data_IF_668463400925
#
_entry.id   IF_668463400925
#
_cell.length_a   1.000
_cell.length_b   1.000
_cell.length_c   1.000
_cell.angle_alpha   90.00
_cell.angle_beta   90.00
_cell.angle_gamma   90.00
#
_symmetry.space_group_name_H-M   'P 1'
#
loop_
_entity.id
_entity.type
_entity.pdbx_description
1 polymer ?
#
# COMPACT_ATOMS: atom_id res chain seq x y z
N UNK A 1 1.37 -1.23 24.87
CA UNK A 1 0.14 -2.58 24.23
C UNK A 1 -0.08 -1.67 23.23
N UNK A 2 -1.13 -0.54 23.15
CA UNK A 2 -1.37 0.46 21.77
C UNK A 2 -0.81 0.60 20.58
N UNK A 3 0.29 0.93 20.92
CA UNK A 3 1.79 1.49 19.76
C UNK A 3 1.87 -0.15 19.18
N UNK A 4 1.92 -1.80 20.12
CA UNK A 4 2.73 -2.56 19.16
C UNK A 4 1.42 -2.97 18.11
N UNK A 5 0.02 -2.86 18.42
CA UNK A 5 -0.85 -2.82 17.77
C UNK A 5 -1.54 -2.40 16.62
N UNK A 6 -0.95 -1.00 16.68
CA UNK A 6 -0.85 0.07 15.42
C UNK A 6 0.40 -0.15 14.53
N UNK A 7 1.87 -0.57 14.99
CA UNK A 7 3.08 -1.19 14.24
C UNK A 7 2.58 -2.46 13.96
N UNK A 8 2.12 -3.51 14.25
CA UNK A 8 1.78 -4.79 13.53
C UNK A 8 0.86 -4.64 12.37
N UNK A 9 -0.66 -3.64 12.57
CA UNK A 9 -1.30 -3.13 11.41
C UNK A 9 -0.65 -2.47 10.20
N UNK A 10 0.06 -1.62 10.45
CA UNK A 10 0.83 -1.27 9.40
C UNK A 10 2.23 -2.15 8.94
N UNK A 11 2.69 -2.68 9.72
CA UNK A 11 3.20 -4.04 8.96
C UNK A 11 2.21 -4.91 8.03
N UNK A 12 1.12 -5.20 8.99
CA UNK A 12 0.09 -6.15 7.86
C UNK A 12 -0.33 -5.18 6.63
N UNK A 13 -0.37 -4.34 6.81
CA UNK A 13 -1.00 -3.13 5.43
C UNK A 13 0.79 -3.43 3.88
N UNK A 14 1.69 -3.16 4.74
CA UNK A 14 2.96 -3.36 3.96
C UNK A 14 2.78 -4.35 3.51
N UNK A 15 3.15 -5.69 4.18
CA UNK A 15 3.13 -6.81 3.40
C UNK A 15 1.64 -7.41 2.45
N UNK A 16 0.56 -6.70 2.67
CA UNK A 16 -0.29 -6.59 1.68
C UNK A 16 -0.73 -5.85 0.70
N UNK A 17 0.32 -5.36 0.38
CA UNK A 17 0.62 -4.13 -0.45
C UNK A 17 1.91 -4.89 -1.46
N UNK A 18 2.52 -5.70 -0.33
CA UNK A 18 3.98 -6.30 -1.28
C UNK A 18 3.10 -7.44 -1.82
N UNK A 19 2.24 -8.18 -1.69
CA UNK A 19 1.61 -9.46 -2.00
C UNK A 19 1.09 -8.90 -3.30
N UNK A 20 0.43 -7.93 -3.51
CA UNK A 20 -0.89 -7.64 -4.47
C UNK A 20 0.53 -7.18 -5.56
N UNK A 21 1.40 -6.73 -5.29
CA UNK A 21 2.77 -6.05 -6.45
C UNK A 21 3.17 -7.45 -7.02
N UNK A 22 3.25 -8.62 -6.29
CA UNK A 22 3.98 -9.82 -6.68
C UNK A 22 3.01 -10.49 -7.34
N UNK A 23 1.40 -10.42 -7.46
CA UNK A 23 0.59 -11.10 -7.55
C UNK A 23 0.33 -9.81 -9.00
N UNK A 24 0.48 -8.64 -9.29
CA UNK A 24 0.50 -7.72 -10.09
C UNK A 24 1.14 -8.50 -11.61
N UNK A 25 2.35 -9.39 -11.19
CA UNK A 25 3.08 -9.63 -12.16
C UNK A 25 3.13 -11.07 -12.39
N UNK A 26 1.88 -11.32 -12.06
CA UNK A 26 1.60 -12.98 -12.24
C UNK A 26 0.28 -13.58 -12.95
N UNK A 27 -0.15 -14.18 -13.73
CA UNK A 27 -1.55 -13.95 -14.52
C UNK A 27 -2.10 -14.75 -13.92
N UNK A 28 -2.55 -14.43 -13.00
CA UNK A 28 -3.74 -15.17 -11.95
C UNK A 28 -5.03 -14.68 -12.60
N UNK A 29 -5.94 -15.55 -12.46
CA UNK A 29 -7.51 -15.13 -12.96
C UNK A 29 -8.29 -14.11 -11.29
N UNK A 30 -8.44 -13.02 -11.73
CA UNK A 30 -9.01 -12.13 -10.83
C UNK A 30 -10.14 -12.85 -9.36
N UNK A 31 -10.59 -13.81 -10.41
CA UNK A 31 -12.28 -14.42 -9.90
C UNK A 31 -11.38 -15.53 -8.55
N UNK A 32 -10.47 -15.18 -8.33
CA UNK A 32 -10.19 -15.95 -7.11
C UNK A 32 -10.65 -14.99 -5.65
N UNK A 33 -11.49 -15.62 -4.92
CA UNK A 33 -11.59 -14.69 -3.75
C UNK A 33 -10.54 -14.03 -3.38
N UNK A 34 -9.55 -14.93 -2.81
CA UNK A 34 -8.89 -13.86 -1.84
C UNK A 34 -8.20 -13.26 -2.48
N UNK A 35 -7.54 -12.99 -3.96
CA UNK A 35 -6.99 -11.86 -4.74
C UNK A 35 -7.94 -10.81 -4.49
N UNK A 36 -9.22 -10.81 -4.90
CA UNK A 36 -10.31 -9.63 -4.76
C UNK A 36 -10.70 -9.47 -3.14
N UNK A 37 -10.01 -10.07 -2.68
CA UNK A 37 -10.09 -8.92 -0.73
C UNK A 37 -8.90 -8.99 -0.21
N UNK A 38 -7.65 -9.33 -1.24
CA UNK A 38 -6.25 -8.06 -1.36
C UNK A 38 -6.15 -6.80 -1.75
N UNK A 39 -7.34 -6.67 -2.99
CA UNK A 39 -7.12 -5.86 -3.37
C UNK A 39 -8.51 -5.11 -2.81
N UNK A 40 -9.63 -5.38 -1.94
CA UNK A 40 -10.46 -4.49 -1.14
C UNK A 40 -10.04 -3.99 -0.35
N UNK A 41 -9.00 -4.55 0.45
CA UNK A 41 -8.17 -4.66 1.80
C UNK A 41 -7.07 -2.93 1.20
N UNK A 42 -6.10 -3.32 0.22
CA UNK A 42 -5.29 -2.60 -0.14
C UNK A 42 -5.68 -1.21 -1.21
N UNK A 43 -6.40 -1.57 -1.89
CA UNK A 43 -7.50 -0.35 -2.66
C UNK A 43 -7.80 0.98 -1.91
N UNK A 44 -8.20 1.33 -0.76
CA UNK A 44 -8.87 2.54 0.35
C UNK A 44 -7.37 2.99 0.40
N UNK A 45 -6.15 2.89 0.39
CA UNK A 45 -5.09 3.28 0.45
C UNK A 45 -3.84 3.58 -1.13
N UNK A 46 -3.99 2.63 -1.45
CA UNK A 46 -3.60 2.66 -2.86
C UNK A 46 -4.37 3.61 -4.04
N UNK A 47 -5.84 3.67 -3.88
CA UNK A 47 -6.24 4.71 -5.15
C UNK A 47 -6.11 6.14 -4.61
N UNK A 48 -6.18 6.89 -3.53
CA UNK A 48 -5.87 7.89 -3.26
C UNK A 48 -4.41 8.43 -3.54
N UNK A 49 -3.24 7.58 -3.49
CA UNK A 49 -2.09 7.51 -3.74
C UNK A 49 -2.06 7.59 -5.20
N UNK A 50 -2.81 6.65 -5.99
CA UNK A 50 -2.34 6.72 -7.23
C UNK A 50 -3.37 7.98 -8.18
N UNK A 51 -4.15 8.06 -7.26
CA UNK A 51 -4.95 9.52 -7.94
C UNK A 51 -3.97 11.24 -7.75
N UNK A 52 -3.33 10.92 -6.97
CA UNK A 52 -2.43 12.08 -6.32
C UNK A 52 -1.11 12.11 -7.69
N UNK A 53 -0.52 10.65 -7.70
CA UNK A 53 0.35 10.44 -8.34
C UNK A 53 -0.12 11.05 -10.48
N UNK A 54 -0.73 10.59 -10.31
CA UNK A 54 -1.83 11.17 -11.95
C UNK A 54 -2.39 12.76 -11.81
N UNK A 55 -2.31 13.30 -11.00
CA UNK A 55 -2.80 14.43 -11.06
C UNK A 55 -1.30 15.77 -11.05
N UNK A 56 -0.53 14.63 -10.83
CA UNK A 56 1.21 15.34 -10.36
C UNK A 56 1.66 15.83 -12.39
N UNK A 57 2.19 17.03 -12.51
CA UNK A 57 2.76 16.93 -13.74
C UNK A 57 3.62 15.49 -14.28
N UNK A 58 4.34 14.92 -13.47
CA UNK A 58 4.98 13.88 -13.84
C UNK A 58 4.53 12.33 -13.84
N UNK A 59 3.18 12.43 -12.76
CA UNK A 59 2.79 10.93 -13.03
C UNK A 59 1.31 10.93 -13.88
N UNK A 60 1.25 11.98 -15.30
CA UNK A 60 -0.12 11.77 -16.24
C UNK A 60 0.45 11.31 -17.34
N UNK A 61 1.74 11.22 -17.36
CA UNK A 61 2.12 10.34 -18.50
C UNK A 61 2.52 9.11 -18.11
N UNK A 62 2.11 8.71 -16.56
CA UNK A 62 3.05 7.40 -16.62
C UNK A 62 1.78 5.95 -16.49
N UNK A 63 2.33 4.89 -16.87
CA UNK A 63 1.60 3.98 -17.43
C UNK A 63 1.60 2.83 -16.06
N UNK A 64 2.71 2.87 -15.59
CA UNK A 64 3.10 1.98 -14.24
C UNK A 64 2.47 2.84 -13.44
N UNK A 65 1.74 1.78 -12.38
CA UNK A 65 1.26 1.87 -10.73
C UNK A 65 2.69 2.40 -9.99
N UNK A 66 2.95 3.27 -10.01
CA UNK A 66 3.84 3.49 -8.64
C UNK A 66 3.24 3.86 -6.94
N UNK A 67 2.06 3.69 -6.97
CA UNK A 67 1.30 4.20 -5.52
C UNK A 67 1.98 3.27 -4.78
N UNK A 68 2.07 1.69 -5.08
CA UNK A 68 2.82 0.97 -4.03
C UNK A 68 4.01 1.12 -3.41
N UNK A 69 4.90 1.96 -4.42
CA UNK A 69 6.18 2.52 -3.77
C UNK A 69 6.05 3.80 -3.26
N UNK A 70 5.02 4.60 -3.32
CA UNK A 70 4.72 5.35 -2.65
C UNK A 70 4.32 5.53 -1.05
N UNK A 71 3.15 4.22 -1.64
CA UNK A 71 3.24 3.66 0.22
C UNK A 71 3.73 3.30 1.01
N UNK A 72 4.60 2.24 0.41
CA UNK A 72 6.06 1.72 1.12
C UNK A 72 6.53 3.12 1.95
N UNK A 73 6.62 4.08 1.39
CA UNK A 73 7.29 5.42 1.87
C UNK A 73 6.63 5.86 2.83
N UNK A 74 5.29 5.89 2.61
CA UNK A 74 4.59 6.51 3.92
C UNK A 74 4.07 5.50 4.68
N UNK A 75 4.25 4.36 4.88
CA UNK A 75 3.88 3.48 5.82
C UNK A 75 5.19 3.61 6.74
N UNK A 76 6.31 3.71 6.12
CA UNK A 76 7.77 3.29 6.70
C UNK A 76 8.04 4.93 7.57
N UNK A 77 7.56 5.86 6.95
CA UNK A 77 7.31 7.32 7.62
C UNK A 77 6.64 7.17 8.66
N UNK A 78 5.53 6.84 8.72
CA UNK A 78 4.28 6.60 9.78
C UNK A 78 4.95 6.03 10.95
N UNK A 79 5.34 4.75 10.51
CA UNK A 79 6.14 3.61 11.64
C UNK A 79 7.55 4.56 12.63
N UNK A 80 8.11 5.12 11.86
CA UNK A 80 9.43 5.72 12.38
C UNK A 80 8.98 6.99 13.17
N UNK A 81 7.51 7.73 12.73
CA UNK A 81 6.97 9.09 13.80
C UNK A 81 6.30 8.35 15.01
N UNK A 82 5.12 6.89 14.92
CA UNK A 82 4.77 6.57 15.60
C UNK A 82 5.57 5.79 16.80
N UNK A 83 7.06 5.12 16.23
CA UNK A 83 7.70 5.23 17.41
C UNK A 83 8.68 5.90 18.09
N UNK A 84 8.64 6.96 17.11
CA UNK A 84 9.64 8.10 18.44
C UNK A 84 8.49 8.98 18.55
N UNK A 85 7.22 9.21 18.46
CA UNK A 85 5.78 10.02 19.43
C UNK A 85 5.70 9.00 20.46
N UNK A 86 5.88 7.78 21.21
CA UNK A 86 5.86 6.82 21.85
C UNK A 86 6.83 6.42 22.57
N UNK A 87 8.16 6.48 22.23
CA UNK A 87 9.35 6.43 23.21
C UNK A 87 10.08 7.73 23.29
#
# INVERSE_FOLDING_TARGET
>A
MVYRAIDYLLIFIQWAIFARVIISWIPIPRDNNIIRLLYQITEPILAPLRSIIQRSALGRSMMLDFSPVLAFLIISFLRNLVFNLMF
#
